data_IF_851481256355
#
_entry.id   IF_851481256355
#
_cell.length_a   1.000
_cell.length_b   1.000
_cell.length_c   1.000
_cell.angle_alpha   90.00
_cell.angle_beta   90.00
_cell.angle_gamma   90.00
#
_symmetry.space_group_name_H-M   'P 1'
#
loop_
_entity.id
_entity.type
_entity.pdbx_description
1 polymer ?
#
# COMPACT_ATOMS: atom_id res chain seq x y z
N UNK A 1 0.81 -2.68 0.71
CA UNK A 1 -0.73 -3.64 2.18
C UNK A 1 0.24 -2.83 3.30
N UNK A 2 -1.18 -2.08 3.89
CA UNK A 2 -1.02 -1.51 5.27
C UNK A 2 -0.02 -2.36 6.36
N UNK A 3 0.73 -2.00 7.08
CA UNK A 3 1.16 -2.21 8.52
C UNK A 3 0.24 -3.89 9.04
N UNK A 4 -1.01 -2.98 8.96
CA UNK A 4 -2.21 -4.10 9.53
C UNK A 4 -1.99 -5.73 9.29
N UNK A 5 -1.70 -5.67 7.70
CA UNK A 5 -1.89 -7.02 6.77
C UNK A 5 0.00 -7.40 6.29
N UNK A 6 0.94 -6.83 7.03
CA UNK A 6 2.05 -6.57 6.61
C UNK A 6 2.29 -7.63 8.07
N UNK A 7 3.15 -9.08 7.94
CA UNK A 7 3.90 -10.08 8.38
C UNK A 7 4.99 -10.31 7.57
N UNK A 8 6.36 -11.08 8.59
CA UNK A 8 7.37 -11.39 7.47
C UNK A 8 7.05 -13.10 7.37
N UNK A 9 6.00 -13.26 8.28
CA UNK A 9 6.20 -14.83 8.31
C UNK A 9 4.89 -14.77 7.03
N UNK A 10 3.86 -14.16 6.98
CA UNK A 10 3.04 -14.02 5.32
C UNK A 10 4.18 -13.84 4.24
N UNK A 11 5.05 -12.86 4.44
CA UNK A 11 5.31 -12.82 3.40
C UNK A 11 6.53 -13.69 2.57
N UNK A 12 6.60 -14.84 3.71
CA UNK A 12 7.34 -15.93 3.29
C UNK A 12 6.83 -16.78 2.74
N UNK A 13 5.68 -16.97 3.40
CA UNK A 13 4.06 -17.83 2.55
C UNK A 13 4.29 -17.12 1.31
N UNK A 14 4.10 -16.52 1.05
CA UNK A 14 3.64 -15.82 0.22
C UNK A 14 4.52 -16.00 -1.20
N UNK A 15 5.29 -16.27 -0.83
CA UNK A 15 6.60 -16.26 -2.24
C UNK A 15 7.18 -17.66 -2.17
N UNK A 16 6.53 -18.93 -1.48
CA UNK A 16 7.05 -20.16 -1.55
C UNK A 16 8.08 -20.81 -2.00
N UNK A 17 9.11 -20.95 -1.27
CA UNK A 17 10.54 -21.82 -1.53
C UNK A 17 11.62 -21.92 -0.37
N UNK A 18 11.29 -20.81 0.81
CA UNK A 18 12.76 -20.64 1.32
C UNK A 18 11.99 -20.71 3.09
N UNK A 19 13.07 -21.43 4.09
CA UNK A 19 12.72 -21.22 4.98
C UNK A 19 14.22 -20.55 5.56
N UNK A 20 13.83 -19.05 6.19
CA UNK A 20 14.72 -17.87 6.51
C UNK A 20 14.25 -17.37 7.78
N UNK A 21 15.22 -17.45 8.39
CA UNK A 21 14.84 -16.43 9.78
C UNK A 21 15.52 -15.11 9.62
N UNK A 22 14.39 -13.75 9.80
CA UNK A 22 14.77 -12.59 9.96
C UNK A 22 15.09 -11.97 11.17
N UNK A 23 15.37 -12.00 11.82
CA UNK A 23 15.72 -10.78 13.29
C UNK A 23 16.30 -9.36 12.60
N UNK A 24 15.51 -9.02 12.44
CA UNK A 24 15.64 -7.26 12.78
C UNK A 24 16.37 -6.57 13.85
N UNK A 25 17.94 -6.58 13.19
CA UNK A 25 18.56 -5.96 14.81
C UNK A 25 17.95 -4.31 14.67
N UNK A 26 18.06 -4.03 16.20
CA UNK A 26 18.12 -2.33 16.04
C UNK A 26 18.75 -1.45 16.23
N UNK A 27 19.08 -1.03 14.49
CA UNK A 27 19.81 -0.27 14.28
C UNK A 27 19.68 1.30 14.47
N UNK A 28 20.27 2.33 15.55
CA UNK A 28 19.67 3.69 15.46
C UNK A 28 19.85 4.55 13.94
N UNK A 29 19.50 4.85 13.68
CA UNK A 29 19.85 6.16 11.94
C UNK A 29 19.65 7.46 12.45
N UNK A 30 20.65 7.60 11.45
CA UNK A 30 20.76 9.17 10.98
C UNK A 30 19.44 9.65 9.99
N UNK A 31 19.10 10.78 10.13
CA UNK A 31 18.08 11.45 8.95
C UNK A 31 18.63 11.46 7.67
N UNK A 32 18.04 11.00 6.70
CA UNK A 32 18.11 10.24 5.51
C UNK A 32 19.17 8.86 5.18
N UNK A 33 19.62 8.13 5.99
CA UNK A 33 19.71 6.72 6.26
C UNK A 33 19.02 5.75 6.01
N UNK A 34 19.43 4.80 5.58
CA UNK A 34 18.51 3.13 4.94
C UNK A 34 19.29 2.34 5.69
N UNK A 35 18.24 1.56 6.50
CA UNK A 35 19.13 0.09 6.36
C UNK A 35 18.25 -0.68 5.99
N UNK A 36 18.87 -2.07 5.43
CA UNK A 36 18.28 -3.23 5.11
C UNK A 36 19.04 -4.44 5.20
N UNK A 37 18.24 -5.66 5.48
CA UNK A 37 18.62 -6.76 5.93
C UNK A 37 17.75 -7.51 4.91
N UNK A 38 18.47 -8.32 4.52
CA UNK A 38 17.89 -9.51 3.44
C UNK A 38 18.21 -11.08 4.04
N UNK A 39 16.59 -11.41 3.96
CA UNK A 39 16.98 -13.18 4.55
C UNK A 39 15.93 -13.76 3.64
N UNK A 40 17.10 -14.75 2.45
CA UNK A 40 16.14 -15.35 1.52
C UNK A 40 16.16 -14.09 0.22
N UNK A 41 14.67 -14.66 0.20
CA UNK A 41 14.18 -13.53 -0.78
C UNK A 41 13.03 -12.45 -0.08
N UNK A 42 13.56 -12.25 1.06
CA UNK A 42 12.65 -11.00 1.69
C UNK A 42 13.48 -10.04 2.38
N UNK A 43 13.42 -9.17 1.82
CA UNK A 43 13.98 -7.58 2.44
C UNK A 43 13.34 -7.27 3.61
N UNK A 44 13.73 -6.55 4.32
CA UNK A 44 13.02 -5.73 5.55
C UNK A 44 14.30 -4.21 5.76
N UNK A 45 13.31 -3.31 5.21
CA UNK A 45 14.00 -1.84 5.14
C UNK A 45 14.03 -0.82 6.06
N UNK A 46 14.70 0.19 6.91
CA UNK A 46 14.44 0.72 7.99
C UNK A 46 14.89 2.38 7.24
N UNK A 47 13.97 3.05 6.88
CA UNK A 47 14.41 4.29 6.57
C UNK A 47 13.90 5.25 7.41
N UNK A 48 15.13 6.73 8.06
CA UNK A 48 14.61 7.11 8.62
C UNK A 48 14.24 8.77 8.07
N UNK A 49 13.18 9.41 7.78
CA UNK A 49 13.12 10.87 7.88
C UNK A 49 12.91 11.42 8.92
N UNK A 50 11.35 12.13 8.53
CA UNK A 50 10.84 13.08 10.00
C UNK A 50 10.65 11.39 11.33
N UNK A 51 10.58 11.06 11.19
CA UNK A 51 9.99 9.57 11.43
C UNK A 51 10.56 8.36 10.80
N UNK A 52 10.99 7.65 11.92
CA UNK A 52 11.59 6.20 11.58
C UNK A 52 10.45 5.42 10.24
N UNK A 53 10.52 4.71 8.94
CA UNK A 53 9.54 4.24 8.38
C UNK A 53 10.32 2.62 8.07
N UNK A 54 9.36 1.34 8.46
CA UNK A 54 9.93 0.17 7.90
C UNK A 54 9.43 -0.72 6.61
N UNK A 55 9.64 -1.10 6.19
CA UNK A 55 9.00 -1.41 5.09
C UNK A 55 9.53 -3.13 5.41
N UNK A 56 8.93 -4.21 4.78
CA UNK A 56 9.16 -5.69 3.89
C UNK A 56 8.72 -5.31 2.62
N UNK A 57 9.86 -6.42 2.11
CA UNK A 57 8.98 -6.19 0.26
C UNK A 57 9.81 -7.66 -0.21
N UNK A 58 9.07 -8.33 -1.23
CA UNK A 58 9.46 -9.60 -1.25
C UNK A 58 10.59 -9.25 -2.83
N UNK A 59 10.60 -7.87 -3.37
CA UNK A 59 11.08 -7.41 -4.56
C UNK A 59 11.97 -6.13 -4.46
N UNK A 60 11.99 -5.30 -3.62
CA UNK A 60 12.53 -4.17 -3.57
C UNK A 60 14.36 -4.72 -3.17
N UNK A 61 15.35 -4.00 -2.56
CA UNK A 61 16.52 -3.66 -2.47
C UNK A 61 16.23 -2.64 -1.21
N UNK A 62 17.37 -2.56 -0.94
CA UNK A 62 17.93 -1.25 -0.12
C UNK A 62 18.43 0.03 -1.02
N UNK A 63 17.96 0.14 -2.43
CA UNK A 63 18.39 1.40 -3.71
C UNK A 63 17.35 2.04 -3.03
N UNK A 64 18.24 3.96 -3.28
CA UNK A 64 17.74 4.62 -2.94
C UNK A 64 17.70 5.56 -4.59
N UNK A 65 16.10 6.54 -4.25
CA UNK A 65 16.11 6.97 -5.69
C UNK A 65 15.66 8.65 -5.39
N UNK A 66 16.21 9.58 -6.01
CA UNK A 66 15.95 10.62 -5.71
C UNK A 66 14.70 11.00 -6.14
N UNK A 67 13.94 11.86 -5.82
CA UNK A 67 12.49 11.99 -6.57
C UNK A 67 12.55 13.60 -6.15
N UNK A 68 12.07 14.25 -7.26
CA UNK A 68 11.71 15.50 -6.98
C UNK A 68 9.94 15.86 -7.05
N UNK A 69 9.89 15.94 -5.82
CA UNK A 69 7.51 17.04 -5.58
C UNK A 69 8.29 18.27 -5.19
N UNK A 70 7.72 18.95 -6.60
CA UNK A 70 7.94 20.53 -6.65
C UNK A 70 9.01 20.70 -6.23
N UNK A 71 8.88 21.88 -5.71
CA UNK A 71 10.72 22.28 -5.35
C UNK A 71 11.47 21.29 -4.30
N UNK A 72 10.63 20.66 -3.82
CA UNK A 72 11.74 19.81 -3.26
C UNK A 72 12.34 18.23 -3.49
N UNK A 73 13.68 18.45 -3.75
CA UNK A 73 14.22 17.18 -3.89
C UNK A 73 14.57 16.65 -2.68
N UNK A 74 13.78 14.86 -2.75
CA UNK A 74 14.31 14.17 -1.41
C UNK A 74 14.58 12.71 -2.11
N UNK A 75 16.02 12.06 -1.61
CA UNK A 75 16.06 11.14 -1.54
C UNK A 75 15.46 10.26 -1.01
N UNK A 76 14.52 8.60 -1.20
CA UNK A 76 13.89 7.76 -0.45
C UNK A 76 13.72 6.74 -0.77
N UNK A 77 13.96 5.60 -0.17
CA UNK A 77 13.70 4.13 -0.96
C UNK A 77 13.46 3.98 -1.72
N UNK A 78 13.20 3.44 -2.93
CA UNK A 78 12.64 2.41 -3.98
C UNK A 78 11.24 2.21 -3.34
N UNK A 79 11.59 1.11 -2.54
CA UNK A 79 10.12 0.54 -1.79
C UNK A 79 8.97 1.47 -1.34
N UNK A 80 9.51 2.57 -0.73
CA UNK A 80 8.50 3.54 -0.08
C UNK A 80 8.34 4.29 -1.43
N UNK A 81 8.68 4.87 -2.45
CA UNK A 81 8.20 5.48 -3.48
C UNK A 81 7.02 4.68 -4.17
N UNK A 82 7.39 2.93 -4.75
CA UNK A 82 5.88 2.53 -4.82
C UNK A 82 5.15 1.98 -4.17
N UNK A 83 5.67 1.92 -2.76
CA UNK A 83 4.65 2.36 -1.92
C UNK A 83 3.85 2.94 -1.96
N UNK A 84 4.15 4.29 -1.88
CA UNK A 84 2.78 5.50 -1.70
C UNK A 84 2.14 5.74 -3.29
N UNK A 85 2.60 5.25 -4.41
CA UNK A 85 2.39 5.18 -5.76
C UNK A 85 0.93 4.33 -6.09
N UNK A 86 1.25 3.15 -5.26
CA UNK A 86 0.01 2.32 -5.01
C UNK A 86 -0.89 1.90 -4.07
N UNK A 87 -0.43 2.21 -3.28
CA UNK A 87 -1.47 2.20 -1.49
C UNK A 87 -2.60 3.47 -1.78
N UNK A 88 -2.75 4.07 -2.80
CA UNK A 88 -4.08 5.03 -2.51
C UNK A 88 -5.33 4.29 -3.54
N UNK A 89 -5.29 3.25 -3.89
CA UNK A 89 -6.10 2.95 -5.16
C UNK A 89 -7.61 2.63 -4.04
N UNK A 90 -7.24 1.79 -2.43
CA UNK A 90 -8.69 1.66 -1.85
C UNK A 90 -9.52 3.31 -1.62
N UNK A 91 -8.43 4.16 -1.09
CA UNK A 91 -9.04 5.14 -0.80
C UNK A 91 -9.67 6.11 -1.93
N UNK A 92 -8.74 5.56 -3.05
CA UNK A 92 -9.13 6.62 -4.44
C UNK A 92 -10.72 6.03 -4.71
N UNK A 93 -10.95 4.51 -4.70
CA UNK A 93 -12.46 3.85 -4.10
C UNK A 93 -13.51 4.47 -3.47
N UNK A 94 -13.05 4.48 -2.17
CA UNK A 94 -13.89 5.05 -1.27
C UNK A 94 -14.27 6.49 -1.63
N UNK A 95 -13.56 6.93 -1.84
CA UNK A 95 -13.64 8.33 -2.28
C UNK A 95 -14.51 8.72 -3.50
N UNK A 96 -14.28 7.88 -4.52
CA UNK A 96 -15.46 7.82 -5.72
C UNK A 96 -17.04 7.14 -4.94
N UNK A 97 -16.64 6.46 -4.27
CA UNK A 97 -17.99 6.04 -3.79
C UNK A 97 -18.65 7.02 -2.81
N UNK A 98 -17.75 7.37 -1.81
CA UNK A 98 -18.64 8.80 -1.23
C UNK A 98 -19.27 9.61 -2.08
N UNK A 99 -18.76 9.86 -3.29
CA UNK A 99 -19.84 10.98 -3.84
C UNK A 99 -20.67 10.85 -4.27
N UNK A 100 -21.17 9.41 -4.53
CA UNK A 100 -22.50 9.21 -4.98
C UNK A 100 -23.11 8.25 -3.92
N UNK A 101 -23.02 8.37 -2.54
CA UNK A 101 -23.85 7.87 -1.56
C UNK A 101 -25.19 7.44 -2.08
N UNK A 102 -25.56 5.65 -2.31
CA UNK A 102 -26.66 5.05 -1.98
C UNK A 102 -27.16 4.54 -0.83
N UNK A 103 -26.10 4.87 0.69
CA UNK A 103 -25.90 4.08 1.25
C UNK A 103 -26.73 5.37 2.32
N UNK A 104 -28.42 5.09 2.59
CA UNK A 104 -28.84 5.94 3.83
C UNK A 104 -28.01 6.05 5.07
N UNK A 105 -27.70 7.16 5.44
CA UNK A 105 -26.89 7.52 6.97
C UNK A 105 -27.47 6.73 8.15
N UNK A 106 -28.98 7.15 8.23
CA UNK A 106 -29.40 6.25 9.31
C UNK A 106 -30.54 5.23 8.31
N UNK A 107 -30.57 4.44 8.96
CA UNK A 107 -30.62 2.89 8.23
C UNK A 107 -31.06 1.72 9.65
N UNK A 108 -32.79 1.32 10.03
CA UNK A 108 -32.95 0.72 11.38
C UNK A 108 -32.26 -0.82 10.99
N UNK A 109 -32.18 -1.44 9.63
CA UNK A 109 -31.72 -2.29 9.24
C UNK A 109 -30.42 -2.64 8.99
N UNK A 110 -29.58 -3.11 9.65
CA UNK A 110 -27.69 -2.95 9.35
C UNK A 110 -27.48 -3.62 7.54
N UNK A 111 -28.40 -5.03 7.85
CA UNK A 111 -28.39 -5.27 6.35
C UNK A 111 -28.57 -4.57 5.27
N UNK A 112 -29.59 -3.84 4.80
CA UNK A 112 -29.51 -2.85 4.00
C UNK A 112 -28.40 -2.57 3.78
N UNK A 113 -27.98 -1.60 4.62
CA UNK A 113 -26.45 -1.08 4.30
C UNK A 113 -25.64 -1.67 3.57
N UNK A 114 -25.61 -3.26 3.95
CA UNK A 114 -24.71 -3.94 2.98
C UNK A 114 -25.08 -4.33 1.86
N UNK A 115 -25.96 -4.45 1.41
CA UNK A 115 -26.80 -4.51 0.01
C UNK A 115 -26.80 -3.01 -0.64
N UNK A 116 -26.82 -2.10 -0.13
CA UNK A 116 -26.78 -0.79 -0.85
C UNK A 116 -25.06 -0.40 -1.27
N UNK A 117 -24.37 -0.99 -0.37
CA UNK A 117 -22.65 -0.97 -0.65
C UNK A 117 -22.32 -1.51 -1.83
N UNK A 118 -23.24 -2.81 -1.73
CA UNK A 118 -22.41 -4.10 -2.82
C UNK A 118 -23.02 -3.26 -3.97
N UNK A 119 -24.26 -2.99 -4.28
CA UNK A 119 -24.74 -2.13 -5.40
C UNK A 119 -24.04 -1.15 -5.97
N UNK A 120 -23.29 0.02 -4.86
CA UNK A 120 -22.86 0.96 -5.19
C UNK A 120 -21.45 0.48 -5.89
N UNK A 121 -21.24 -0.61 -5.02
CA UNK A 121 -19.37 -0.76 -5.98
C UNK A 121 -19.87 -1.35 -7.23
N UNK A 122 -20.71 -2.64 -7.17
CA UNK A 122 -21.19 -3.03 -9.20
C UNK A 122 -21.36 -1.83 -9.89
N UNK A 123 -22.18 -0.74 -9.50
CA UNK A 123 -22.17 0.33 -10.45
C UNK A 123 -20.77 0.92 -10.81
N UNK A 124 -19.63 1.40 -9.90
CA UNK A 124 -18.64 1.93 -10.12
C UNK A 124 -17.61 0.71 -10.97
N UNK A 125 -17.58 -0.31 -10.38
CA UNK A 125 -17.10 -1.80 -11.43
C UNK A 125 -17.94 -1.85 -12.65
N UNK A 126 -18.93 -1.45 -13.23
CA UNK A 126 -19.43 -1.36 -14.19
C UNK A 126 -19.20 -0.40 -15.45
N UNK A 127 -19.08 1.24 -14.60
CA UNK A 127 -18.13 1.97 -15.04
C UNK A 127 -17.02 1.91 -15.51
N UNK A 128 -16.18 1.32 -14.95
CA UNK A 128 -14.89 1.13 -15.02
C UNK A 128 -14.28 0.25 -16.19
N UNK A 129 -15.32 -1.06 -16.37
CA UNK A 129 -15.52 -1.60 -17.38
C UNK A 129 -15.73 -1.08 -18.57
N UNK A 130 -16.85 -0.10 -18.89
CA UNK A 130 -17.71 0.55 -19.54
C UNK A 130 -16.14 1.30 -20.37
N UNK A 131 -15.70 2.11 -19.75
CA UNK A 131 -14.53 3.08 -19.87
C UNK A 131 -13.46 2.13 -20.36
N UNK A 132 -13.13 1.51 -20.21
CA UNK A 132 -11.91 0.63 -20.37
C UNK A 132 -12.17 0.24 -21.91
N UNK A 133 -13.53 0.04 -22.15
CA UNK A 133 -14.19 -0.82 -23.62
C UNK A 133 -14.13 0.48 -24.51
N UNK A 134 -14.41 1.55 -24.26
CA UNK A 134 -15.06 2.69 -25.02
C UNK A 134 -13.79 4.13 -25.15
N UNK A 135 -12.92 3.66 -24.08
CA UNK A 135 -11.87 4.86 -23.82
C UNK A 135 -12.55 6.25 -23.25
N UNK A 136 -13.43 6.17 -23.65
CA UNK A 136 -14.28 7.30 -22.85
C UNK A 136 -14.10 7.80 -21.41
N UNK A 137 -13.56 8.61 -20.67
CA UNK A 137 -13.44 9.01 -19.60
C UNK A 137 -15.41 9.51 -18.99
#
# INVERSE_FOLDING_TARGET
MDNYYNSPILARLLKINYHTDCRVKEKKLKKGEVFGEHSGPISVLKWSDKKIVSMISTYHGAEMKTESKGQKIKTKPISVIDYNRFMGGVDLKDQLLQSYLIERKRNTKWYMKVFRRLLNTAVLNSMVIYQANTGKK
#
